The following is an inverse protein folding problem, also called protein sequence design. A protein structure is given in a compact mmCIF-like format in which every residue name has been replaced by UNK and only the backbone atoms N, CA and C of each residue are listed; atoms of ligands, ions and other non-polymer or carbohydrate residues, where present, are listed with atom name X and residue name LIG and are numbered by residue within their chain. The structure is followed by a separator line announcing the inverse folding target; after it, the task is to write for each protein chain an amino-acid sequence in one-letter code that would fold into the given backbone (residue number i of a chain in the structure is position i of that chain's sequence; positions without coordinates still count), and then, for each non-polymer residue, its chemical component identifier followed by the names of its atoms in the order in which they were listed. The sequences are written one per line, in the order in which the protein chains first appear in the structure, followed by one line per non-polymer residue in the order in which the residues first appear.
data_IF_854961938379
#
_entry.id   IF_854961938379
#
_cell.length_a   1.000
_cell.length_b   1.000
_cell.length_c   1.000
_cell.angle_alpha   90.00
_cell.angle_beta   90.00
_cell.angle_gamma   90.00
#
_symmetry.space_group_name_H-M   'P 1'
#
loop_
_entity.id
_entity.type
_entity.pdbx_description
1 polymer ?
#
# COMPACT_ATOMS: atom_id res chain seq x y z
N UNK A 1 -15.54 -41.23 2.26
CA UNK A 1 -14.44 -42.22 2.16
C UNK A 1 -12.91 -40.72 2.29
N UNK A 2 -12.43 -41.68 3.59
CA UNK A 2 -11.37 -40.57 3.96
C UNK A 2 -9.90 -40.36 3.10
N UNK A 3 -9.81 -39.38 2.04
CA UNK A 3 -8.94 -39.05 1.32
C UNK A 3 -7.38 -38.42 2.39
N UNK A 4 -6.04 -39.25 2.62
CA UNK A 4 -5.42 -38.68 3.22
C UNK A 4 -4.14 -37.55 2.28
N UNK A 5 -4.65 -36.52 2.74
CA UNK A 5 -3.77 -35.97 2.06
C UNK A 5 -2.24 -35.86 2.21
N UNK A 6 -1.76 -35.75 1.09
CA UNK A 6 0.15 -35.52 0.94
C UNK A 6 0.53 -34.82 2.12
N UNK A 7 1.86 -35.19 2.76
CA UNK A 7 2.31 -34.24 3.63
C UNK A 7 3.02 -33.13 2.38
N UNK A 8 3.20 -33.56 1.31
CA UNK A 8 3.55 -32.02 0.07
C UNK A 8 2.57 -31.43 -0.17
N UNK A 9 0.99 -31.47 -0.19
CA UNK A 9 0.20 -30.91 -0.65
C UNK A 9 -0.31 -29.74 0.66
N UNK A 10 0.17 -30.43 1.91
CA UNK A 10 -0.07 -29.55 3.57
C UNK A 10 0.74 -28.48 2.97
N UNK A 11 2.22 -28.86 3.05
CA UNK A 11 3.38 -28.08 2.91
C UNK A 11 3.43 -27.23 1.57
N UNK A 12 3.08 -27.29 0.79
CA UNK A 12 2.77 -26.73 -0.42
C UNK A 12 1.72 -25.44 -0.27
N UNK A 13 0.40 -25.77 0.68
CA UNK A 13 -0.47 -24.71 1.59
C UNK A 13 -0.09 -23.71 2.01
N UNK A 14 0.62 -24.66 3.25
CA UNK A 14 1.37 -23.56 3.98
C UNK A 14 2.39 -21.93 3.53
N UNK A 15 3.08 -22.92 2.40
CA UNK A 15 4.20 -22.17 2.20
C UNK A 15 3.75 -21.11 1.77
N UNK A 16 2.52 -21.40 0.58
CA UNK A 16 1.65 -20.26 -0.09
C UNK A 16 1.52 -19.60 0.69
N UNK A 17 0.45 -19.69 1.54
CA UNK A 17 -0.23 -18.87 2.39
C UNK A 17 0.58 -18.14 3.01
N UNK A 18 2.13 -18.41 3.68
CA UNK A 18 2.95 -17.71 4.07
C UNK A 18 3.84 -16.69 3.44
N UNK A 19 4.11 -17.46 2.21
CA UNK A 19 4.52 -16.35 1.06
C UNK A 19 4.10 -15.63 0.51
N UNK A 20 2.36 -15.30 0.51
CA UNK A 20 1.63 -14.35 0.04
C UNK A 20 1.23 -13.20 1.27
N UNK A 21 1.65 -13.83 3.19
CA UNK A 21 1.54 -12.83 3.79
C UNK A 21 2.63 -11.99 3.73
N UNK A 22 3.84 -12.83 3.37
CA UNK A 22 5.36 -12.30 3.83
C UNK A 22 5.95 -11.10 2.72
N UNK A 23 5.82 -11.71 1.84
CA UNK A 23 6.45 -11.74 0.66
C UNK A 23 5.43 -10.92 -0.55
N UNK A 24 4.31 -10.80 -0.56
CA UNK A 24 3.05 -10.18 -1.61
C UNK A 24 2.72 -8.94 -0.98
N UNK A 25 2.60 -7.43 -1.91
CA UNK A 25 1.44 -6.77 -1.20
C UNK A 25 0.21 -7.34 -1.47
N UNK A 26 -0.22 -6.88 -0.22
CA UNK A 26 -1.86 -7.10 -0.25
C UNK A 26 -2.90 -6.55 -0.79
N UNK A 27 -3.65 -7.61 -1.66
CA UNK A 27 -4.62 -7.38 -2.62
C UNK A 27 -6.03 -7.74 -2.06
N UNK A 28 -6.63 -6.90 -3.27
CA UNK A 28 -8.29 -7.02 -2.74
C UNK A 28 -8.84 -8.03 -3.94
N UNK A 29 -8.88 -8.96 -3.66
CA UNK A 29 -9.55 -9.77 -5.16
C UNK A 29 -10.88 -9.22 -5.14
N UNK A 30 -11.76 -8.77 -4.72
CA UNK A 30 -13.50 -7.94 -5.73
C UNK A 30 -12.75 -7.41 -6.22
N UNK A 31 -12.33 -5.97 -5.58
CA UNK A 31 -12.42 -4.72 -6.31
C UNK A 31 -10.83 -4.87 -7.68
N UNK A 32 -10.29 -6.32 -7.89
CA UNK A 32 -8.74 -6.14 -8.28
C UNK A 32 -7.76 -5.13 -8.16
N UNK A 33 -7.60 -4.62 -7.17
CA UNK A 33 -6.51 -3.97 -6.35
C UNK A 33 -5.50 -4.33 -5.96
N UNK A 34 -4.27 -3.95 -6.13
CA UNK A 34 -3.05 -3.92 -5.24
C UNK A 34 -2.88 -2.95 -4.30
N UNK A 35 -2.58 -3.17 -3.02
CA UNK A 35 -1.87 -2.82 -2.01
C UNK A 35 -0.66 -2.54 -2.03
N UNK A 36 -0.09 -1.08 -2.27
CA UNK A 36 1.62 -0.94 -2.27
C UNK A 36 1.94 -1.02 -0.84
N UNK A 37 3.12 -0.68 -0.99
CA UNK A 37 3.96 -1.35 -0.13
C UNK A 37 4.36 0.62 0.54
N UNK A 38 3.94 0.56 2.15
CA UNK A 38 3.74 1.58 2.44
C UNK A 38 4.99 1.99 3.71
N UNK A 39 5.99 2.69 3.49
CA UNK A 39 6.53 3.39 4.94
C UNK A 39 5.90 4.71 5.28
N UNK A 40 5.47 4.82 6.91
CA UNK A 40 4.93 6.16 7.56
C UNK A 40 6.32 6.22 8.24
N UNK A 41 6.52 7.43 8.08
CA UNK A 41 7.29 8.34 9.25
C UNK A 41 6.54 9.39 9.67
N UNK A 42 6.94 9.45 11.02
CA UNK A 42 5.68 10.25 12.15
C UNK A 42 7.16 11.27 12.42
N UNK A 43 7.02 12.42 11.87
CA UNK A 43 8.07 12.98 12.14
C UNK A 43 7.45 14.20 13.40
N UNK A 44 8.38 15.06 13.73
CA UNK A 44 7.89 16.15 14.79
C UNK A 44 7.07 17.22 14.20
N UNK A 45 7.22 17.70 13.06
CA UNK A 45 6.27 18.72 12.18
C UNK A 45 5.39 17.93 10.74
N UNK A 46 5.80 17.29 11.17
CA UNK A 46 5.55 16.18 9.66
C UNK A 46 5.09 14.93 9.13
N UNK A 47 4.48 14.08 8.60
CA UNK A 47 4.26 12.82 8.39
C UNK A 47 4.56 12.44 7.12
N UNK A 48 5.26 11.82 7.22
CA UNK A 48 5.88 11.37 5.32
C UNK A 48 5.46 9.74 5.21
N UNK A 49 5.01 9.39 4.29
CA UNK A 49 4.42 9.00 3.48
C UNK A 49 4.92 8.41 2.42
N UNK A 50 5.82 7.27 2.23
CA UNK A 50 6.44 6.47 0.73
C UNK A 50 5.50 5.35 0.50
N UNK A 51 5.33 5.37 -0.53
CA UNK A 51 4.52 4.39 -1.43
C UNK A 51 5.55 3.61 -2.78
N UNK A 52 5.51 2.43 -2.83
CA UNK A 52 5.96 1.99 -3.71
C UNK A 52 5.22 1.43 -5.09
N UNK A 53 5.08 2.10 -5.94
CA UNK A 53 3.80 1.81 -7.10
C UNK A 53 4.56 1.64 -8.69
N UNK A 54 5.42 0.26 -8.46
CA UNK A 54 5.73 -0.72 -9.26
C UNK A 54 4.88 -0.82 -10.86
N UNK A 55 5.43 -0.38 -11.57
CA UNK A 55 4.33 -0.27 -13.51
C UNK A 55 3.68 1.29 -13.07
N UNK A 56 3.61 2.04 -12.35
CA UNK A 56 3.29 3.20 -12.67
C UNK A 56 4.31 4.38 -13.31
N UNK A 57 4.03 4.92 -14.31
CA UNK A 57 4.69 5.50 -15.17
C UNK A 57 4.79 7.07 -14.90
N UNK A 58 3.22 7.56 -14.94
CA UNK A 58 3.10 9.58 -14.66
C UNK A 58 2.38 9.34 -13.38
N UNK A 59 2.82 10.46 -12.70
CA UNK A 59 2.44 11.36 -11.59
C UNK A 59 0.58 11.61 -12.03
N UNK A 60 0.27 12.05 -13.43
CA UNK A 60 -1.17 12.11 -13.87
C UNK A 60 -2.04 10.61 -13.58
N UNK A 61 -1.41 9.65 -13.16
CA UNK A 61 -2.04 8.59 -13.26
C UNK A 61 -2.70 8.14 -11.64
N UNK A 62 -1.87 8.87 -11.09
CA UNK A 62 -1.94 9.23 -9.37
C UNK A 62 -2.70 10.18 -9.08
N UNK A 63 -3.92 9.46 -8.11
CA UNK A 63 -5.22 10.51 -7.49
C UNK A 63 -4.77 10.27 -5.71
N UNK A 64 -4.72 11.58 -5.18
CA UNK A 64 -4.39 11.46 -3.79
C UNK A 64 -5.12 12.25 -3.18
N UNK A 65 -6.46 11.77 -2.27
CA UNK A 65 -7.27 12.56 -1.07
C UNK A 65 -6.73 12.33 0.01
N UNK A 66 -6.41 13.50 0.63
CA UNK A 66 -6.49 13.49 1.64
C UNK A 66 -7.15 14.46 2.33
N UNK A 67 -7.57 14.05 4.03
CA UNK A 67 -8.17 14.24 4.86
C UNK A 67 -7.54 14.92 5.94
N UNK A 68 -8.20 15.63 7.19
CA UNK A 68 -7.40 15.88 8.51
C UNK A 68 -6.79 14.62 8.71
N UNK A 69 -7.32 13.08 9.04
CA UNK A 69 -7.08 11.58 9.54
C UNK A 69 -6.48 10.80 8.72
N UNK A 70 -6.83 11.04 7.28
CA UNK A 70 -6.56 10.01 6.19
C UNK A 70 -6.11 10.41 4.81
N UNK A 71 -5.37 9.17 4.47
CA UNK A 71 -4.87 9.77 3.13
C UNK A 71 -5.33 8.25 2.37
N UNK A 72 -5.75 8.76 1.06
CA UNK A 72 -6.00 7.81 0.34
C UNK A 72 -5.77 7.86 -0.98
N UNK A 73 -4.76 6.40 -1.28
CA UNK A 73 -3.86 6.75 -2.69
C UNK A 73 -4.41 5.55 -3.96
N UNK A 74 -4.72 6.31 -5.03
CA UNK A 74 -5.04 5.10 -6.17
C UNK A 74 -4.42 5.69 -6.84
N UNK A 75 -3.85 4.63 -7.47
CA UNK A 75 -2.51 4.91 -8.85
C UNK A 75 -3.30 3.82 -10.04
N UNK A 76 -2.84 4.07 -11.12
CA UNK A 76 -3.31 3.37 -12.51
C UNK A 76 -2.26 2.64 -13.15
N UNK A 77 -1.65 1.54 -12.89
CA UNK A 77 -0.82 0.93 -13.97
C UNK A 77 -0.78 0.91 -15.15
N UNK A 78 0.17 1.46 -16.16
CA UNK A 78 0.10 1.42 -17.35
C UNK A 78 0.29 -0.08 -17.71
N UNK A 79 0.71 -1.64 -17.16
CA UNK A 79 0.88 -2.44 -17.46
C UNK A 79 -0.22 -3.41 -16.19
N UNK A 80 -1.17 -3.87 -16.73
CA UNK A 80 -1.60 -4.78 -15.87
C UNK A 80 -0.29 -6.14 -15.18
N UNK A 81 -0.42 -6.07 -13.95
CA UNK A 81 0.43 -7.24 -12.86
C UNK A 81 -0.37 -8.40 -13.23
N UNK A 82 0.06 -9.36 -14.02
CA UNK A 82 -0.80 -10.68 -13.64
C UNK A 82 -0.28 -11.64 -12.61
N UNK A 83 -0.86 -12.23 -12.02
CA UNK A 83 -0.21 -12.90 -11.03
C UNK A 83 -1.26 -14.55 -11.52
N UNK A 84 -0.31 -15.29 -11.66
CA UNK A 84 -0.13 -16.59 -12.41
C UNK A 84 0.08 -17.75 -10.75
N UNK A 85 -0.88 -18.39 -10.44
CA UNK A 85 -0.90 -19.17 -9.66
C UNK A 85 0.18 -20.22 -9.81
N UNK A 86 1.13 -21.17 -9.25
CA UNK A 86 2.27 -22.14 -9.82
C UNK A 86 1.51 -23.45 -9.03
N UNK A 87 1.05 -24.63 -9.73
CA UNK A 87 0.20 -25.58 -9.89
C UNK A 87 -0.93 -25.41 -9.97
N UNK A 88 -1.72 -26.40 -10.01
CA UNK A 88 -2.82 -27.51 -10.20
C UNK A 88 -4.13 -25.85 -10.85
N UNK A 89 -4.15 -24.68 -10.58
CA UNK A 89 -5.28 -24.22 -10.40
C UNK A 89 -4.97 -22.68 -11.74
N UNK A 90 -5.53 -22.52 -12.69
CA UNK A 90 -5.58 -21.88 -13.94
C UNK A 90 -6.12 -20.48 -13.23
N UNK A 91 -6.19 -19.76 -12.18
CA UNK A 91 -6.72 -18.52 -11.98
C UNK A 91 -5.46 -17.52 -12.37
N UNK A 92 -5.77 -16.94 -12.88
CA UNK A 92 -5.12 -15.75 -13.53
C UNK A 92 -5.56 -14.32 -12.85
N UNK A 93 -4.97 -13.63 -11.70
CA UNK A 93 -5.62 -11.83 -11.21
C UNK A 93 -4.52 -11.28 -12.07
N UNK A 94 -5.38 -10.42 -12.36
CA UNK A 94 -5.52 -9.49 -13.23
C UNK A 94 -5.47 -7.71 -12.47
N UNK A 95 -4.39 -7.30 -12.42
CA UNK A 95 -4.46 -6.13 -11.17
C UNK A 95 -4.07 -4.96 -12.38
N UNK A 96 -4.51 -3.85 -12.59
CA UNK A 96 -4.68 -2.50 -13.32
C UNK A 96 -4.43 -1.30 -12.33
N UNK A 97 -4.80 -1.64 -11.01
CA UNK A 97 -4.92 -0.32 -10.44
C UNK A 97 -4.25 -0.56 -8.68
N UNK A 98 -3.24 -0.05 -8.05
CA UNK A 98 -3.08 0.19 -6.86
C UNK A 98 -4.39 1.31 -5.63
N UNK A 99 -4.68 0.34 -4.64
CA UNK A 99 -5.44 1.66 -4.04
C UNK A 99 -5.12 1.52 -2.23
N UNK A 100 -5.04 1.92 -1.49
CA UNK A 100 -4.79 2.02 0.01
C UNK A 100 -5.18 3.18 0.48
N UNK A 101 -6.40 3.24 1.69
CA UNK A 101 -6.55 4.10 2.60
C UNK A 101 -5.78 3.88 3.68
N UNK A 102 -5.18 5.13 4.30
CA UNK A 102 -4.24 5.17 5.19
C UNK A 102 -4.42 6.34 6.44
N UNK A 103 -5.08 5.38 7.41
CA UNK A 103 -5.56 6.24 8.70
C UNK A 103 -4.31 7.29 8.91
N UNK A 104 -4.00 8.08 9.49
CA UNK A 104 -2.78 8.93 9.94
C UNK A 104 -2.98 9.02 11.40
N UNK A 105 -1.49 8.68 11.96
CA UNK A 105 -1.72 8.56 13.26
C UNK A 105 -1.51 10.20 14.14
N UNK A 106 -1.42 11.64 13.53
CA UNK A 106 -2.03 12.31 13.93
C UNK A 106 -2.91 13.37 12.88
N UNK A 107 -3.30 14.45 13.03
CA UNK A 107 -4.40 15.15 12.19
C UNK A 107 -2.96 16.06 11.44
N UNK A 108 -3.78 15.86 9.89
CA UNK A 108 -2.48 17.23 9.63
C UNK A 108 -3.19 18.25 8.42
N UNK A 109 -2.65 19.15 7.94
CA UNK A 109 -3.17 20.19 7.65
C UNK A 109 -2.93 19.87 5.36
N UNK A 110 -4.19 19.40 4.97
CA UNK A 110 -4.57 19.24 3.97
C UNK A 110 -3.79 20.08 2.90
N UNK A 111 -4.44 21.34 3.52
CA UNK A 111 -3.54 22.41 1.73
C UNK A 111 -2.34 22.47 2.00
N UNK A 112 -1.28 21.99 3.01
CA UNK A 112 0.28 22.31 2.88
C UNK A 112 0.44 20.99 2.44
N UNK A 113 -0.34 19.90 2.15
CA UNK A 113 0.14 18.62 1.45
C UNK A 113 1.25 18.92 0.08
N UNK A 114 2.64 17.61 0.61
CA UNK A 114 2.93 17.79 -0.97
C UNK A 114 3.44 16.64 -0.95
N UNK A 115 3.00 16.16 -2.78
CA UNK A 115 3.73 14.92 -3.12
C UNK A 115 4.73 14.82 -4.21
N UNK A 116 5.17 13.87 -4.29
CA UNK A 116 6.32 13.80 -5.54
C UNK A 116 6.34 12.20 -5.94
N UNK A 117 6.51 12.20 -6.80
CA UNK A 117 6.47 10.94 -7.69
C UNK A 117 7.32 10.78 -8.22
N UNK A 118 8.56 9.68 -8.04
CA UNK A 118 9.73 9.56 -8.74
C UNK A 118 10.51 8.22 -8.77
N UNK A 119 10.72 7.61 -10.01
CA UNK A 119 10.52 6.63 -10.20
C UNK A 119 10.56 5.75 -9.70
N UNK A 120 9.00 5.23 -9.86
CA UNK A 120 7.88 4.50 -9.28
C UNK A 120 7.53 4.53 -7.61
N UNK A 121 8.12 5.95 -7.10
CA UNK A 121 8.05 5.95 -5.39
C UNK A 121 7.29 7.23 -5.17
N UNK A 122 6.13 7.36 -4.77
CA UNK A 122 5.58 8.03 -4.24
C UNK A 122 6.16 8.43 -3.05
N UNK A 123 6.10 9.80 -3.05
CA UNK A 123 6.58 10.48 -1.70
C UNK A 123 5.73 11.44 -0.76
N UNK A 124 4.91 11.30 -0.07
CA UNK A 124 3.84 12.43 0.49
C UNK A 124 4.05 12.86 1.56
N UNK A 125 4.28 14.18 1.83
CA UNK A 125 5.01 14.99 3.12
C UNK A 125 3.39 15.74 3.65
N UNK A 126 2.89 15.39 4.51
CA UNK A 126 2.03 16.00 5.55
C UNK A 126 2.19 16.75 6.60
N UNK A 127 2.06 18.14 6.89
CA UNK A 127 2.17 18.81 7.95
C UNK A 127 1.43 18.25 8.53
N UNK A 128 1.58 18.15 9.96
CA UNK A 128 1.08 18.47 11.40
C UNK A 128 -0.04 19.58 11.49
N UNK A 129 -1.31 19.30 11.90
CA UNK A 129 -2.14 20.68 12.23
C UNK A 129 -1.32 20.96 13.63
N UNK A 130 -1.19 20.27 14.36
CA UNK A 130 -0.65 20.62 15.88
C UNK A 130 0.93 20.89 15.95
N UNK A 131 1.03 22.36 16.20
CA UNK A 131 2.13 22.54 16.73
C UNK A 131 2.70 22.26 18.42
N UNK A 132 3.61 21.72 18.39
CA UNK A 132 4.36 21.48 19.92
C UNK A 132 4.84 22.69 20.38
N UNK A 133 4.50 23.43 21.43
CA UNK A 133 4.92 24.20 22.32
C UNK A 133 5.97 23.92 22.92
N UNK A 134 7.08 24.25 23.74
CA UNK A 134 7.91 24.18 24.92
C UNK A 134 7.46 25.00 26.16
N UNK A 135 7.26 24.81 26.64
CA UNK A 135 6.59 25.77 27.88
C UNK A 135 7.83 25.67 28.80
N UNK A 136 8.66 26.99 29.14
CA UNK A 136 9.53 27.18 30.15
C UNK A 136 9.03 27.05 31.42
N UNK A 137 9.58 26.34 32.19
CA UNK A 137 9.41 25.95 33.80
C UNK A 137 9.80 27.14 34.26
N UNK A 138 9.18 27.87 35.00
CA UNK A 138 9.56 29.18 36.09
C UNK A 138 10.06 28.52 37.55
#
# INVERSE_FOLDING_TARGET
MWRKRKLSDWFDEFFEQAYSELMSPSWDAIKRCLVPLINIEDKEDEIVVTADLPCVESKEDIDLNVTEDNLEIIAKMKEAIRWERWGTSQRHLEFQTFRKSIRLPEKVNSEGSRAVFRNGVLKVSLPKVRKRFTIKIQ
#
